data_IF_215449260617
#
_entry.id   IF_215449260617
#
_cell.length_a   1.000
_cell.length_b   1.000
_cell.length_c   1.000
_cell.angle_alpha   90.00
_cell.angle_beta   90.00
_cell.angle_gamma   90.00
#
_symmetry.space_group_name_H-M   'P 1'
#
loop_
_entity.id
_entity.type
_entity.pdbx_description
1 polymer ?
#
# COMPACT_ATOMS: atom_id res chain seq x y z
N UNK A 1 19.37 29.30 0.48
CA UNK A 1 17.70 29.07 0.45
C UNK A 1 17.19 30.29 1.66
N UNK A 2 16.20 30.73 1.14
CA UNK A 2 15.84 31.99 2.14
C UNK A 2 15.01 30.73 3.22
N UNK A 3 15.35 31.17 4.49
CA UNK A 3 14.57 30.67 5.85
C UNK A 3 12.76 30.96 5.46
N UNK A 4 12.46 29.30 5.25
CA UNK A 4 11.00 29.20 5.00
C UNK A 4 10.34 29.36 6.43
N UNK A 5 9.56 30.58 6.96
CA UNK A 5 8.78 30.87 8.01
C UNK A 5 7.69 29.59 8.05
N UNK A 6 7.65 28.70 8.44
CA UNK A 6 6.77 27.60 8.82
C UNK A 6 6.06 27.75 10.04
N UNK A 7 4.93 27.69 10.05
CA UNK A 7 3.85 27.99 11.47
C UNK A 7 4.55 26.30 12.14
N UNK A 8 4.22 26.63 13.79
CA UNK A 8 4.54 25.56 14.35
C UNK A 8 3.71 24.79 14.22
N UNK A 9 4.65 23.27 14.56
CA UNK A 9 4.21 21.55 14.31
C UNK A 9 4.60 21.37 12.87
N UNK A 10 4.79 22.16 11.93
CA UNK A 10 5.48 21.75 10.46
C UNK A 10 6.63 21.45 10.13
N UNK A 11 6.84 20.64 9.37
CA UNK A 11 8.58 20.30 9.13
C UNK A 11 8.25 20.82 7.52
N UNK A 12 9.27 21.14 6.64
CA UNK A 12 9.44 21.70 5.33
C UNK A 12 10.44 20.46 4.73
N UNK A 13 10.34 19.83 3.95
CA UNK A 13 11.05 20.10 2.53
C UNK A 13 11.63 20.60 2.03
N UNK A 14 12.66 19.80 0.96
CA UNK A 14 13.22 21.04 -0.29
C UNK A 14 12.32 21.42 -0.76
N UNK A 15 10.91 20.69 -1.27
CA UNK A 15 10.01 21.65 -2.47
C UNK A 15 9.30 22.56 -1.52
N UNK A 16 9.02 23.80 -2.33
CA UNK A 16 8.31 24.75 -2.07
C UNK A 16 6.94 24.76 -1.10
N UNK A 17 6.47 24.09 -1.92
CA UNK A 17 4.86 24.23 -1.44
C UNK A 17 4.43 22.79 -0.52
N UNK A 18 5.58 21.94 -0.01
CA UNK A 18 5.11 20.76 0.58
C UNK A 18 5.73 20.69 2.13
N UNK A 19 4.48 20.38 2.36
CA UNK A 19 5.27 20.06 4.36
C UNK A 19 4.44 19.07 5.34
N UNK A 20 5.39 18.56 6.26
CA UNK A 20 4.77 17.52 6.89
C UNK A 20 4.27 17.92 8.25
N UNK A 21 3.50 17.14 9.10
CA UNK A 21 3.45 17.33 10.71
C UNK A 21 4.49 17.13 11.46
N UNK A 22 4.99 17.61 12.50
CA UNK A 22 6.01 17.76 13.26
C UNK A 22 5.12 16.93 14.58
N UNK A 23 4.88 15.54 13.78
CA UNK A 23 4.28 14.50 14.55
C UNK A 23 5.17 12.71 14.40
N UNK A 24 5.25 11.62 14.96
CA UNK A 24 5.46 10.45 14.79
C UNK A 24 5.06 10.24 13.12
N UNK A 25 3.81 10.42 12.60
CA UNK A 25 3.37 9.97 11.32
C UNK A 25 3.90 10.86 10.33
N UNK A 26 3.91 12.30 10.67
CA UNK A 26 4.43 13.83 9.45
C UNK A 26 5.86 13.00 9.74
N UNK A 27 6.76 12.44 10.77
CA UNK A 27 8.14 12.54 10.39
C UNK A 27 8.12 11.02 9.34
N UNK A 28 7.76 10.16 10.30
CA UNK A 28 8.05 9.08 9.24
C UNK A 28 7.40 9.31 7.38
N UNK A 29 6.55 9.92 7.36
CA UNK A 29 6.41 10.64 5.88
C UNK A 29 7.25 11.61 5.12
N UNK A 30 7.91 12.48 6.29
CA UNK A 30 9.07 12.99 5.07
C UNK A 30 9.90 12.25 5.37
N UNK A 31 10.24 11.31 5.99
CA UNK A 31 11.45 10.29 5.97
C UNK A 31 11.58 9.62 4.73
N UNK A 32 10.19 8.96 4.38
CA UNK A 32 9.80 7.87 2.66
C UNK A 32 10.18 9.31 1.94
N UNK A 33 9.42 10.46 2.11
CA UNK A 33 9.53 11.34 1.11
C UNK A 33 10.42 11.69 0.79
N UNK A 34 11.71 12.08 1.71
CA UNK A 34 13.19 12.37 1.41
C UNK A 34 14.06 11.50 0.39
N UNK A 35 14.17 10.39 1.07
CA UNK A 35 15.02 9.21 0.42
C UNK A 35 15.16 9.09 -1.07
N UNK A 36 16.20 9.37 -1.53
CA UNK A 36 16.73 9.06 -2.97
C UNK A 36 15.96 7.60 -3.41
N UNK A 37 16.23 7.49 -4.61
CA UNK A 37 15.20 6.52 -5.71
C UNK A 37 16.16 4.80 -5.30
N UNK A 38 17.27 5.04 -4.82
CA UNK A 38 18.31 3.78 -4.54
C UNK A 38 17.68 3.27 -3.09
N UNK A 39 17.21 4.20 -2.02
CA UNK A 39 17.30 4.06 -0.75
C UNK A 39 15.38 3.07 -0.50
N UNK A 40 14.68 3.98 -1.66
CA UNK A 40 13.54 3.50 -1.95
C UNK A 40 13.65 1.47 -2.08
N UNK A 41 14.54 1.88 -3.66
CA UNK A 41 14.56 0.17 -4.03
C UNK A 41 15.21 -0.51 -2.93
N UNK A 42 16.05 -0.24 -2.03
CA UNK A 42 16.47 -0.86 -0.90
C UNK A 42 15.48 -1.54 -0.33
N UNK A 43 14.43 -0.13 0.67
CA UNK A 43 13.25 -0.50 1.56
C UNK A 43 12.09 -1.37 0.76
N UNK A 44 12.07 -1.48 -0.52
CA UNK A 44 10.94 -2.05 -0.87
C UNK A 44 11.50 -3.45 -1.75
N UNK A 45 13.07 -3.82 -1.70
CA UNK A 45 13.43 -5.42 -1.54
C UNK A 45 13.92 -5.85 -0.29
N UNK A 46 13.65 -4.95 1.16
CA UNK A 46 13.30 -4.98 2.19
C UNK A 46 12.05 -5.79 2.47
N UNK A 47 10.96 -5.16 1.77
CA UNK A 47 9.61 -6.06 1.67
C UNK A 47 9.43 -6.89 0.80
N UNK A 48 9.91 -7.46 0.06
CA UNK A 48 10.38 -8.16 -0.96
C UNK A 48 9.28 -7.58 -2.39
N UNK A 49 9.39 -6.22 -2.72
CA UNK A 49 8.95 -5.47 -3.63
C UNK A 49 9.56 -5.02 -4.60
N UNK A 50 9.17 -5.55 -6.12
CA UNK A 50 8.17 -6.58 -6.25
C UNK A 50 8.14 -8.14 -5.96
N UNK A 51 7.48 -8.47 -6.01
CA UNK A 51 7.16 -10.08 -5.71
C UNK A 51 7.23 -10.58 -7.08
N UNK A 52 7.48 -12.23 -7.31
CA UNK A 52 7.01 -12.76 -8.39
C UNK A 52 5.18 -12.88 -8.55
N UNK A 53 5.24 -12.63 -9.98
CA UNK A 53 3.45 -12.72 -10.09
C UNK A 53 3.15 -14.17 -9.96
N UNK A 54 2.13 -13.98 -9.02
CA UNK A 54 1.13 -15.29 -8.59
C UNK A 54 -0.40 -15.53 -9.54
N UNK A 55 -0.65 -15.28 -10.47
CA UNK A 55 -1.77 -15.18 -11.01
C UNK A 55 -2.26 -16.21 -11.09
N UNK A 56 -1.57 -17.78 -11.61
CA UNK A 56 -2.57 -18.82 -11.55
C UNK A 56 -1.91 -19.33 -10.08
N UNK A 57 -2.16 -19.21 -9.26
CA UNK A 57 -1.22 -19.48 -7.80
C UNK A 57 -2.58 -19.73 -7.48
N UNK A 58 -2.84 -20.95 -6.73
CA UNK A 58 -4.45 -21.33 -5.94
C UNK A 58 -4.25 -20.25 -4.94
N UNK A 59 -4.92 -19.56 -4.19
CA UNK A 59 -4.54 -19.04 -2.68
C UNK A 59 -3.67 -17.51 -2.69
N UNK A 60 -3.10 -17.24 -3.37
CA UNK A 60 -2.11 -16.33 -3.62
C UNK A 60 -3.13 -14.98 -3.84
N UNK A 61 -4.30 -15.01 -4.76
CA UNK A 61 -4.59 -13.50 -5.02
C UNK A 61 -6.53 -13.36 -4.48
N UNK A 62 -6.94 -12.23 -4.26
CA UNK A 62 -8.69 -12.77 -4.31
C UNK A 62 -9.02 -12.74 -5.70
N UNK A 63 -8.60 -12.76 -6.41
CA UNK A 63 -9.18 -13.39 -7.87
C UNK A 63 -9.44 -14.98 -8.09
N UNK A 64 -7.90 -15.84 -7.22
CA UNK A 64 -7.56 -17.15 -7.09
C UNK A 64 -7.94 -17.68 -5.64
N UNK A 65 -8.81 -17.03 -4.65
CA UNK A 65 -8.83 -17.42 -3.25
C UNK A 65 -10.52 -17.17 -3.11
N UNK A 66 -11.28 -18.89 -2.56
CA UNK A 66 -12.52 -18.54 -2.85
C UNK A 66 -12.88 -17.24 -1.30
N UNK A 67 -13.98 -17.00 -1.41
CA UNK A 67 -14.12 -15.91 -0.51
C UNK A 67 -14.12 -16.28 0.70
N UNK A 68 -14.85 -17.64 1.41
CA UNK A 68 -14.58 -18.11 2.96
C UNK A 68 -13.14 -17.64 3.13
N UNK A 69 -12.18 -18.06 2.06
CA UNK A 69 -10.68 -18.07 3.03
C UNK A 69 -10.55 -16.63 2.91
N UNK A 70 -10.60 -15.89 1.88
CA UNK A 70 -10.17 -14.26 2.06
C UNK A 70 -10.37 -14.08 2.79
N UNK A 71 -11.61 -14.09 3.29
CA UNK A 71 -12.08 -13.45 5.08
C UNK A 71 -11.17 -14.08 6.29
N UNK A 72 -10.89 -15.34 6.18
CA UNK A 72 -10.15 -15.36 7.19
C UNK A 72 -8.48 -15.01 6.88
N UNK A 73 -8.29 -14.78 5.43
CA UNK A 73 -6.81 -13.97 5.39
C UNK A 73 -7.48 -12.68 5.84
N UNK A 74 -7.88 -11.86 5.62
CA UNK A 74 -8.24 -10.77 5.71
C UNK A 74 -8.17 -10.12 7.45
N UNK A 75 -8.67 -10.89 8.34
CA UNK A 75 -8.85 -10.65 9.82
C UNK A 75 -7.29 -10.31 10.30
N UNK A 76 -6.56 -11.11 9.53
CA UNK A 76 -4.74 -11.05 10.07
C UNK A 76 -4.42 -10.12 9.37
N UNK A 77 -5.04 -9.07 8.95
CA UNK A 77 -4.09 -7.99 7.99
C UNK A 77 -4.72 -6.93 8.32
N UNK A 78 -4.21 -5.18 8.92
CA UNK A 78 -4.67 -4.26 8.71
C UNK A 78 -5.01 -3.23 7.65
N UNK A 79 -4.33 -3.63 6.52
CA UNK A 79 -4.74 -2.95 5.72
C UNK A 79 -4.96 -4.45 4.31
N UNK A 80 -5.99 -4.08 3.57
CA UNK A 80 -6.16 -4.82 2.33
C UNK A 80 -6.04 -4.26 0.96
N UNK A 81 -5.35 -4.27 0.46
CA UNK A 81 -5.55 -4.09 -1.34
C UNK A 81 -6.36 -4.56 -2.27
N UNK A 82 -7.49 -4.34 -2.87
CA UNK A 82 -8.41 -4.37 -3.05
C UNK A 82 -7.95 -3.84 -5.02
N UNK A 83 -8.06 -4.90 -5.93
CA UNK A 83 -8.04 -4.15 -7.59
C UNK A 83 -8.90 -4.04 -7.62
N UNK A 84 -9.43 -2.84 -8.81
CA UNK A 84 -10.38 -2.05 -9.16
C UNK A 84 -11.54 -3.55 -10.23
N UNK A 85 -12.34 -3.75 -9.95
CA UNK A 85 -13.51 -5.38 -10.47
C UNK A 85 -13.42 -6.32 -9.54
N UNK A 86 -12.32 -5.78 -8.05
CA UNK A 86 -12.63 -7.45 -7.31
C UNK A 86 -13.36 -6.76 -6.13
N UNK A 87 -14.24 -6.03 -6.04
CA UNK A 87 -15.33 -5.30 -4.68
C UNK A 87 -16.80 -6.54 -4.72
N UNK A 88 -17.33 -6.90 -5.71
CA UNK A 88 -18.21 -8.03 -6.09
C UNK A 88 -18.08 -9.05 -5.17
N UNK A 89 -18.92 -9.83 -4.87
CA UNK A 89 -19.41 -10.60 -4.30
C UNK A 89 -20.30 -12.24 -4.93
N UNK A 90 -19.78 -13.14 -5.00
CA UNK A 90 -20.33 -13.76 -5.90
C UNK A 90 -21.02 -15.00 -4.85
N UNK A 91 -20.98 -15.03 -3.73
CA UNK A 91 -21.27 -16.00 -2.60
C UNK A 91 -19.77 -16.82 -2.02
N UNK A 92 -19.69 -17.23 -1.03
CA UNK A 92 -18.78 -18.06 -0.35
C UNK A 92 -17.72 -19.47 -1.10
N UNK A 93 -18.16 -19.23 -2.62
CA UNK A 93 -17.43 -20.64 -3.09
C UNK A 93 -16.72 -20.21 -4.26
N UNK A 94 -17.29 -18.87 -4.45
CA UNK A 94 -16.41 -17.96 -5.89
C UNK A 94 -15.13 -16.94 -5.09
N UNK A 95 -14.04 -17.02 -6.03
CA UNK A 95 -13.32 -15.91 -6.09
C UNK A 95 -14.29 -14.33 -6.14
N UNK A 96 -12.98 -13.42 -5.63
CA UNK A 96 -13.53 -12.18 -6.51
C UNK A 96 -13.27 -12.07 -8.15
N UNK A 97 -13.49 -11.08 -8.48
CA UNK A 97 -13.29 -10.85 -9.79
C UNK A 97 -14.39 -11.74 -10.71
N UNK A 98 -14.94 -11.97 -10.22
CA UNK A 98 -16.47 -13.33 -11.24
C UNK A 98 -16.81 -12.56 -12.18
N UNK A 99 -17.49 -11.24 -12.45
CA UNK A 99 -17.62 -10.06 -12.92
C UNK A 99 -16.67 -10.03 -14.29
N UNK A 100 -15.69 -10.05 -13.70
CA UNK A 100 -14.14 -9.03 -14.43
C UNK A 100 -13.31 -9.96 -15.17
N UNK A 101 -13.22 -10.80 -15.14
CA UNK A 101 -12.21 -11.95 -15.13
C UNK A 101 -12.54 -13.49 -15.62
N UNK A 102 -13.97 -13.74 -15.67
CA UNK A 102 -14.61 -14.99 -16.17
C UNK A 102 -15.28 -14.66 -17.40
#
# INVERSE_FOLDING_TARGET
MSEKKLPAGLLASDQPDLFFEDNTVGRLKKEVYEKSDAEIDALLAEYGVPSPVEWGKAGSYIQTTVRWQVEENRKKNDIVFIPIGCSELHGAHLPSASDTLY
#
